data_IF_595521258963
#
_entry.id   IF_595521258963
#
_cell.length_a   1.000
_cell.length_b   1.000
_cell.length_c   1.000
_cell.angle_alpha   90.00
_cell.angle_beta   90.00
_cell.angle_gamma   90.00
#
_symmetry.space_group_name_H-M   'P 1'
#
loop_
_entity.id
_entity.type
_entity.pdbx_description
1 polymer ?
#
# COMPACT_ATOMS: atom_id res chain seq x y z
N UNK A 1 48.32 24.38 -43.34
CA UNK A 1 48.21 25.75 -43.37
C UNK A 1 46.73 25.99 -44.60
N UNK A 2 46.24 27.15 -43.95
CA UNK A 2 44.91 28.39 -44.53
C UNK A 2 44.05 27.31 -43.39
N UNK A 3 42.97 27.79 -42.52
CA UNK A 3 42.72 29.09 -42.65
C UNK A 3 41.03 29.41 -43.23
N UNK A 4 40.44 29.58 -42.04
CA UNK A 4 39.17 29.97 -42.14
C UNK A 4 37.99 30.10 -43.39
N UNK A 5 36.98 30.76 -42.91
CA UNK A 5 36.18 30.86 -42.14
C UNK A 5 34.66 30.58 -41.16
N UNK A 6 34.50 31.03 -40.38
CA UNK A 6 33.47 31.11 -39.23
C UNK A 6 32.03 31.61 -40.42
N UNK A 7 30.90 31.39 -39.92
CA UNK A 7 29.26 32.18 -39.66
C UNK A 7 28.32 31.39 -41.20
N UNK A 8 28.01 30.04 -40.51
CA UNK A 8 26.61 29.54 -40.66
C UNK A 8 25.68 30.12 -39.50
N UNK A 9 25.65 31.66 -40.33
CA UNK A 9 24.04 32.02 -39.14
C UNK A 9 22.86 31.20 -39.08
N UNK A 10 22.52 30.80 -37.80
CA UNK A 10 21.45 30.12 -37.41
C UNK A 10 20.45 30.98 -36.94
N UNK A 11 19.16 31.47 -37.69
CA UNK A 11 18.10 32.59 -36.89
C UNK A 11 17.94 32.55 -35.76
N UNK A 12 18.08 33.84 -35.42
CA UNK A 12 17.27 34.25 -33.85
C UNK A 12 16.35 34.10 -33.63
N UNK A 13 14.95 33.11 -33.27
CA UNK A 13 13.65 32.76 -33.29
C UNK A 13 13.11 32.64 -32.44
N UNK A 14 12.49 33.82 -31.53
CA UNK A 14 11.02 33.05 -30.36
C UNK A 14 11.94 32.13 -29.41
N UNK A 15 12.40 33.14 -28.32
CA UNK A 15 12.00 32.35 -26.94
C UNK A 15 10.70 32.20 -26.68
N UNK A 16 10.64 31.07 -26.62
CA UNK A 16 8.85 30.45 -26.01
C UNK A 16 9.12 30.78 -24.46
N UNK A 17 8.50 32.04 -24.17
CA UNK A 17 8.07 32.31 -23.11
C UNK A 17 7.65 30.88 -21.78
N UNK A 18 8.67 30.22 -21.05
CA UNK A 18 7.59 29.87 -20.01
C UNK A 18 6.79 30.41 -19.67
N UNK A 19 5.39 29.45 -19.38
CA UNK A 19 3.99 30.46 -19.21
C UNK A 19 4.51 30.63 -17.49
N UNK A 20 4.16 31.63 -17.09
CA UNK A 20 4.50 32.79 -15.72
C UNK A 20 3.84 31.19 -15.35
N UNK A 21 4.43 31.23 -13.90
CA UNK A 21 4.31 30.07 -13.09
C UNK A 21 2.67 30.64 -12.26
N UNK A 22 1.75 30.60 -12.87
CA UNK A 22 0.35 30.10 -12.80
C UNK A 22 0.62 29.41 -11.34
N UNK A 23 -0.06 30.33 -10.39
CA UNK A 23 0.04 29.77 -8.70
C UNK A 23 -0.52 28.29 -8.70
N UNK A 24 0.69 27.26 -8.28
CA UNK A 24 0.14 26.45 -7.97
C UNK A 24 -1.23 26.38 -7.44
N UNK A 25 -1.96 25.25 -8.17
CA UNK A 25 -4.06 25.55 -7.44
C UNK A 25 -3.42 25.05 -6.34
N UNK A 26 -3.87 26.26 -5.41
CA UNK A 26 -4.44 25.88 -4.22
C UNK A 26 -6.11 24.93 -4.34
N UNK A 27 -5.81 23.74 -3.15
CA UNK A 27 -6.73 22.51 -3.50
C UNK A 27 -8.21 23.56 -3.04
N UNK A 28 -8.33 23.96 -4.15
CA UNK A 28 -9.98 24.61 -4.26
C UNK A 28 -10.99 23.65 -3.76
N UNK A 29 -11.54 24.19 -2.22
CA UNK A 29 -12.58 23.56 -1.94
C UNK A 29 -12.88 21.62 -1.60
N UNK A 30 -11.63 21.05 -1.53
CA UNK A 30 -11.62 20.44 -0.18
C UNK A 30 -12.48 21.00 1.10
N UNK A 31 -13.78 20.64 0.71
CA UNK A 31 -14.78 21.46 1.81
C UNK A 31 -14.17 20.74 3.51
N UNK A 32 -14.72 21.86 4.59
CA UNK A 32 -14.30 21.74 5.50
C UNK A 32 -14.48 20.59 6.29
N UNK A 33 -15.24 19.84 5.89
CA UNK A 33 -15.46 17.84 6.75
C UNK A 33 -14.42 16.78 5.85
N UNK A 34 -14.27 16.98 4.84
CA UNK A 34 -13.57 16.02 4.04
C UNK A 34 -11.75 15.90 4.39
N UNK A 35 -11.49 16.98 5.68
CA UNK A 35 -10.35 17.14 6.23
C UNK A 35 -9.70 15.93 6.83
N UNK A 36 -8.37 15.38 6.93
CA UNK A 36 -7.78 13.98 7.59
C UNK A 36 -7.76 14.69 8.90
N UNK A 37 -7.98 13.65 10.37
CA UNK A 37 -7.15 14.31 11.47
C UNK A 37 -5.51 13.99 11.39
N UNK A 38 -5.12 14.79 12.72
CA UNK A 38 -3.73 14.14 12.74
C UNK A 38 -3.08 13.06 13.15
N UNK A 39 -2.25 12.51 11.98
CA UNK A 39 -2.55 11.05 12.25
C UNK A 39 -3.51 10.02 11.98
N UNK A 40 -4.54 10.41 11.27
CA UNK A 40 -5.13 9.50 10.01
C UNK A 40 -4.76 8.33 10.03
N UNK A 41 -5.56 7.11 10.22
CA UNK A 41 -4.51 6.16 9.48
C UNK A 41 -4.24 5.93 7.88
N UNK A 42 -3.30 5.12 7.51
CA UNK A 42 -2.83 5.30 6.26
C UNK A 42 -2.85 4.38 5.59
N UNK A 43 -3.47 3.89 4.13
CA UNK A 43 -3.47 3.06 3.37
C UNK A 43 -2.51 3.44 2.70
N UNK A 44 -1.40 2.23 2.05
CA UNK A 44 -0.58 1.95 1.23
C UNK A 44 -0.57 1.08 -0.06
N UNK A 45 -0.82 1.29 -1.17
CA UNK A 45 -0.94 0.63 -2.09
C UNK A 45 0.08 0.79 -3.02
N UNK A 46 1.10 -0.84 -3.39
CA UNK A 46 2.27 -0.75 -4.13
C UNK A 46 1.34 -1.53 -5.48
N UNK A 47 1.13 -0.99 -6.71
CA UNK A 47 0.77 -1.73 -8.30
C UNK A 47 2.01 -2.22 -8.84
N UNK A 48 2.08 -3.46 -9.42
CA UNK A 48 2.81 -3.71 -10.09
C UNK A 48 2.41 -5.21 -11.80
N UNK A 49 3.65 -4.42 -12.49
CA UNK A 49 3.53 -4.89 -13.98
C UNK A 49 4.11 -5.96 -14.00
N UNK A 50 3.64 -7.25 -14.02
CA UNK A 50 4.65 -8.52 -13.25
C UNK A 50 4.47 -9.53 -15.01
N UNK A 51 5.73 -9.56 -15.85
CA UNK A 51 6.06 -10.21 -16.76
C UNK A 51 5.72 -11.75 -16.52
N UNK A 52 5.86 -12.06 -17.63
CA UNK A 52 5.36 -13.65 -17.38
C UNK A 52 6.13 -14.73 -17.02
N UNK A 53 7.45 -14.12 -17.11
CA UNK A 53 8.48 -14.95 -16.76
C UNK A 53 8.71 -14.82 -15.24
N UNK A 54 8.61 -13.94 -15.03
CA UNK A 54 8.57 -13.64 -13.54
C UNK A 54 7.44 -13.62 -12.72
N UNK A 55 6.39 -14.46 -13.15
CA UNK A 55 5.05 -14.43 -12.39
C UNK A 55 5.06 -15.42 -11.63
N UNK A 56 5.42 -16.23 -11.59
CA UNK A 56 5.64 -17.49 -10.81
C UNK A 56 6.23 -17.69 -9.54
N UNK A 57 7.79 -16.63 -9.38
CA UNK A 57 8.12 -16.22 -8.22
C UNK A 57 8.03 -15.38 -7.27
N UNK A 58 6.87 -14.28 -7.79
CA UNK A 58 6.34 -12.83 -7.63
C UNK A 58 5.81 -13.12 -6.51
N UNK A 59 4.62 -14.13 -6.30
CA UNK A 59 4.03 -14.33 -5.72
C UNK A 59 4.38 -14.80 -4.03
N UNK A 60 5.37 -15.42 -4.22
CA UNK A 60 5.93 -16.00 -2.86
C UNK A 60 7.20 -14.94 -1.94
N UNK A 61 7.31 -14.00 -2.90
CA UNK A 61 8.36 -13.03 -3.06
C UNK A 61 7.59 -11.61 -1.91
N UNK A 62 6.17 -10.93 -2.90
CA UNK A 62 5.62 -10.31 -1.92
C UNK A 62 5.20 -11.14 -0.95
N UNK A 63 4.72 -12.18 -0.74
CA UNK A 63 4.47 -12.58 0.85
C UNK A 63 5.78 -12.51 1.56
N UNK A 64 6.42 -12.91 1.19
CA UNK A 64 7.78 -12.41 2.21
C UNK A 64 7.83 -11.35 2.46
N UNK A 65 8.15 -10.01 1.39
CA UNK A 65 7.52 -8.80 1.54
C UNK A 65 6.39 -8.18 2.61
N UNK A 66 5.07 -8.91 2.44
CA UNK A 66 3.81 -8.68 2.80
C UNK A 66 4.37 -9.25 4.52
N UNK A 67 5.07 -10.18 4.92
CA UNK A 67 5.07 -11.17 6.19
C UNK A 67 6.02 -10.13 6.87
N UNK A 68 7.05 -9.25 6.19
CA UNK A 68 8.00 -8.61 6.99
C UNK A 68 7.33 -7.27 7.30
N UNK A 69 6.83 -6.16 6.40
CA UNK A 69 5.61 -5.26 7.41
C UNK A 69 4.58 -5.51 7.95
N UNK A 70 3.89 -6.98 7.88
CA UNK A 70 3.40 -7.16 9.18
C UNK A 70 3.50 -7.56 10.53
N UNK A 71 4.91 -7.41 10.61
CA UNK A 71 5.92 -7.78 11.88
C UNK A 71 6.35 -6.22 12.48
N UNK A 72 5.92 -5.27 11.61
CA UNK A 72 6.12 -3.58 11.88
C UNK A 72 5.65 -3.21 12.89
N UNK A 73 5.54 -1.85 13.86
CA UNK A 73 4.85 -1.55 14.80
C UNK A 73 3.98 -0.94 14.21
N UNK A 74 2.50 -0.75 14.09
CA UNK A 74 1.77 -0.10 13.69
C UNK A 74 0.98 -0.76 12.32
N UNK A 75 1.67 -1.56 12.08
CA UNK A 75 0.87 -2.33 10.63
C UNK A 75 -0.97 -2.85 11.45
N UNK A 76 -2.02 -2.52 10.77
CA UNK A 76 -3.03 -2.83 10.68
C UNK A 76 -3.40 -4.30 10.09
N UNK A 77 -3.31 -4.35 9.05
CA UNK A 77 -3.59 -5.09 8.10
C UNK A 77 -2.84 -5.12 6.61
N UNK A 78 -3.04 -5.82 5.84
CA UNK A 78 -2.32 -5.67 4.26
C UNK A 78 -2.98 -7.60 3.47
N UNK A 79 -2.91 -7.05 2.33
CA UNK A 79 -2.83 -8.05 1.27
C UNK A 79 -2.31 -8.21 -0.05
N UNK A 80 -1.64 -9.45 -0.75
CA UNK A 80 -1.67 -9.35 -2.30
C UNK A 80 -2.57 -9.71 -2.91
N UNK A 81 -3.00 -9.06 -4.12
CA UNK A 81 -4.27 -9.13 -5.13
C UNK A 81 -3.59 -9.47 -6.13
N UNK A 82 -3.76 -10.23 -7.19
CA UNK A 82 -3.76 -9.89 -8.74
C UNK A 82 -4.93 -9.71 -9.49
N UNK A 83 -4.93 -8.99 -10.32
CA UNK A 83 -6.36 -8.16 -11.25
C UNK A 83 -6.93 -9.44 -12.17
N UNK A 84 -8.25 -9.48 -12.07
CA UNK A 84 -9.40 -10.38 -12.56
C UNK A 84 -9.18 -10.83 -14.12
N UNK A 85 -8.62 -9.42 -14.80
CA UNK A 85 -8.89 -9.24 -16.22
C UNK A 85 -7.63 -9.20 -16.89
N UNK A 86 -6.01 -8.58 -16.19
CA UNK A 86 -5.10 -8.57 -16.70
C UNK A 86 -3.98 -9.19 -15.85
N UNK A 87 -3.70 -10.49 -16.10
CA UNK A 87 -3.27 -11.58 -14.98
C UNK A 87 -1.36 -11.08 -14.46
N UNK A 88 -0.96 -10.38 -15.15
CA UNK A 88 0.49 -9.02 -15.27
C UNK A 88 0.06 -8.25 -14.13
N UNK A 89 -1.07 -7.93 -13.65
CA UNK A 89 -1.43 -6.51 -12.58
C UNK A 89 -1.40 -7.08 -11.19
N UNK A 90 -0.56 -7.07 -10.26
CA UNK A 90 -0.71 -7.04 -9.20
C UNK A 90 -0.81 -6.11 -8.14
N UNK A 91 -1.29 -6.16 -6.78
CA UNK A 91 -1.49 -4.99 -6.17
C UNK A 91 -0.80 -5.86 -4.81
N UNK A 92 -0.37 -5.13 -3.95
CA UNK A 92 -0.33 -5.21 -2.54
C UNK A 92 -0.53 -3.84 -1.78
N UNK A 93 -1.51 -4.16 -1.14
CA UNK A 93 -2.01 -3.43 -0.22
C UNK A 93 -1.62 -3.23 1.38
N UNK A 94 -1.42 -2.23 2.00
CA UNK A 94 -1.35 -2.52 3.41
C UNK A 94 -1.90 -1.13 4.41
N UNK A 95 -2.39 -1.61 5.39
CA UNK A 95 -2.91 -0.53 6.49
C UNK A 95 -2.09 -0.36 7.53
N UNK A 96 -2.16 0.93 7.77
CA UNK A 96 -0.89 1.50 8.96
C UNK A 96 -1.81 2.54 9.92
N UNK A 97 -1.82 2.72 11.18
CA UNK A 97 -2.41 3.71 12.25
C UNK A 97 -1.99 5.28 11.94
N UNK A 98 -0.71 5.04 11.29
CA UNK A 98 -0.81 6.46 10.70
C UNK A 98 0.82 6.78 9.78
N UNK A 99 0.99 8.12 9.35
CA UNK A 99 1.81 7.90 8.45
C UNK A 99 3.40 7.87 8.95
N UNK A 100 3.32 8.34 10.53
CA UNK A 100 4.66 7.46 11.32
C UNK A 100 5.07 6.30 11.08
N UNK A 101 4.30 5.30 11.71
CA UNK A 101 4.67 3.80 11.92
C UNK A 101 5.00 3.36 10.48
N UNK A 102 4.21 3.96 9.44
CA UNK A 102 4.34 3.54 7.65
C UNK A 102 6.12 3.52 7.27
N UNK A 103 6.10 5.27 7.72
CA UNK A 103 7.46 5.68 7.11
C UNK A 103 8.93 4.97 7.85
N UNK A 104 8.35 4.42 8.76
CA UNK A 104 9.39 3.72 9.66
C UNK A 104 9.68 2.43 9.63
N UNK A 105 8.36 1.22 9.15
CA UNK A 105 8.60 0.43 8.53
C UNK A 105 9.14 0.43 7.40
N UNK A 106 9.21 1.14 6.45
CA UNK A 106 9.81 1.22 5.31
C UNK A 106 11.19 1.58 5.21
N UNK A 107 11.54 1.73 6.74
CA UNK A 107 13.44 2.11 6.84
C UNK A 107 13.79 0.93 7.18
N UNK A 108 12.90 0.08 7.84
CA UNK A 108 13.59 -1.30 8.32
C UNK A 108 14.22 -1.85 7.30
N UNK A 109 15.27 -2.81 7.93
CA UNK A 109 16.26 -3.32 7.17
C UNK A 109 15.42 -5.14 6.58
N UNK A 110 14.76 -5.65 6.80
CA UNK A 110 13.91 -6.73 7.23
C UNK A 110 12.69 -6.43 5.66
N UNK A 111 12.43 -5.21 6.04
CA UNK A 111 11.18 -4.26 4.73
C UNK A 111 12.05 -4.42 3.70
N UNK A 112 13.10 -3.67 3.61
CA UNK A 112 13.93 -3.34 2.42
C UNK A 112 13.93 -4.29 1.83
N UNK A 113 15.33 -5.34 2.55
CA UNK A 113 15.51 -6.50 2.30
C UNK A 113 14.32 -6.98 1.02
N UNK A 114 13.37 -7.47 1.47
CA UNK A 114 12.15 -8.42 0.95
C UNK A 114 11.47 -7.28 -0.43
N UNK A 115 11.31 -6.19 -0.07
CA UNK A 115 10.59 -5.66 -0.82
C UNK A 115 11.47 -4.59 -2.11
N UNK A 116 12.64 -4.24 -1.70
CA UNK A 116 13.11 -3.70 -2.94
C UNK A 116 13.54 -4.32 -3.88
N UNK A 117 13.64 -5.51 -4.43
CA UNK A 117 14.02 -6.44 -5.41
C UNK A 117 12.29 -7.00 -6.35
N UNK A 118 11.43 -6.64 -5.42
CA UNK A 118 9.91 -6.37 -6.20
C UNK A 118 9.28 -4.98 -6.65
N UNK A 119 9.92 -3.78 -6.36
CA UNK A 119 10.35 -2.21 -6.63
C UNK A 119 10.61 -2.42 -8.23
N UNK A 120 11.44 -3.44 -9.07
CA UNK A 120 11.82 -3.52 -10.48
C UNK A 120 10.45 -2.94 -10.98
N UNK A 121 9.12 -3.97 -10.70
CA UNK A 121 7.89 -4.25 -11.24
C UNK A 121 7.01 -3.01 -10.84
N UNK A 122 7.44 -2.28 -9.90
CA UNK A 122 6.63 -1.32 -9.19
C UNK A 122 6.20 -0.31 -10.30
N UNK A 123 4.41 -0.30 -10.92
CA UNK A 123 4.44 0.91 -11.23
C UNK A 123 4.35 2.57 -10.51
N UNK A 124 4.76 3.50 -11.19
CA UNK A 124 5.05 4.38 -10.73
C UNK A 124 3.72 5.61 -10.68
N UNK A 125 3.06 5.11 -8.97
CA UNK A 125 1.91 6.11 -9.29
C UNK A 125 2.12 6.67 -7.89
N UNK A 126 0.88 7.39 -7.43
CA UNK A 126 0.43 7.53 -5.86
C UNK A 126 0.12 6.36 -5.26
N UNK A 127 0.88 5.79 -4.23
CA UNK A 127 1.04 4.31 -3.62
C UNK A 127 0.84 5.14 -2.32
N UNK A 128 0.06 6.07 -1.19
CA UNK A 128 0.03 6.18 0.04
C UNK A 128 -1.18 7.10 0.00
N UNK A 129 -2.28 6.93 0.92
CA UNK A 129 -3.27 7.49 1.25
C UNK A 129 -3.57 7.55 2.60
N UNK A 130 -4.34 8.71 3.31
CA UNK A 130 -4.71 9.00 4.61
C UNK A 130 -6.22 8.63 4.44
N UNK A 131 -6.46 8.56 5.61
CA UNK A 131 -8.08 7.44 5.61
C UNK A 131 -8.87 8.45 6.17
N UNK A 132 -10.33 9.19 5.26
CA UNK A 132 -10.74 10.48 5.23
C UNK A 132 -11.92 9.84 5.54
N UNK A 133 -12.67 8.44 5.43
CA UNK A 133 -13.84 8.00 5.55
C UNK A 133 -13.67 6.47 5.86
N UNK A 134 -13.69 5.54 6.71
CA UNK A 134 -14.07 4.11 6.82
C UNK A 134 -15.14 3.39 7.03
N UNK A 135 -15.61 1.92 6.73
CA UNK A 135 -16.78 1.67 6.87
C UNK A 135 -16.57 0.61 6.97
N UNK A 136 -16.13 0.03 8.59
CA UNK A 136 -15.91 -1.39 9.58
C UNK A 136 -16.75 -2.21 8.58
N UNK A 137 -16.69 -3.38 8.26
CA UNK A 137 -17.42 -4.61 7.87
C UNK A 137 -18.34 -4.81 9.18
N UNK A 138 -19.72 -5.49 8.90
CA UNK A 138 -20.67 -5.60 9.53
C UNK A 138 -19.97 -6.60 10.84
N UNK A 139 -19.70 -6.86 12.35
CA UNK A 139 -19.33 -7.91 12.94
C UNK A 139 -20.21 -8.65 13.29
N UNK A 140 -20.11 -10.21 12.58
CA UNK A 140 -20.85 -11.25 12.79
C UNK A 140 -21.28 -11.64 14.36
N UNK A 141 -22.66 -11.06 14.51
CA UNK A 141 -23.10 -11.58 15.89
C UNK A 141 -22.66 -12.74 15.82
N UNK A 142 -22.25 -13.10 17.57
CA UNK A 142 -22.17 -13.88 17.55
C UNK A 142 -22.73 -15.12 17.27
N UNK A 143 -22.44 -16.36 16.91
CA UNK A 143 -22.89 -17.93 17.03
C UNK A 143 -22.51 -18.67 18.46
N UNK A 144 -23.56 -18.13 19.02
CA UNK A 144 -23.16 -18.56 20.41
C UNK A 144 -22.53 -20.18 20.34
N UNK A 145 -21.71 -19.97 21.30
CA UNK A 145 -20.67 -21.00 22.18
C UNK A 145 -21.82 -22.42 21.95
N UNK A 146 -21.46 -23.30 21.11
CA UNK A 146 -22.07 -24.64 21.03
C UNK A 146 -20.67 -25.74 21.53
N UNK A 147 -20.34 -26.26 22.41
CA UNK A 147 -19.27 -27.23 22.52
C UNK A 147 -19.86 -28.94 22.76
N UNK A 148 -19.44 -29.48 21.56
CA UNK A 148 -18.86 -30.87 21.33
C UNK A 148 -19.79 -31.03 20.46
N UNK A 149 -19.56 -32.28 19.49
CA UNK A 149 -18.48 -33.12 19.04
C UNK A 149 -18.79 -34.11 18.43
N UNK A 150 -17.08 -34.38 17.97
CA UNK A 150 -17.11 -35.82 16.84
C UNK A 150 -17.42 -36.15 15.94
N UNK A 151 -15.97 -36.09 15.15
CA UNK A 151 -14.97 -37.05 14.45
C UNK A 151 -15.65 -37.09 12.48
N UNK A 152 -14.09 -37.64 12.17
CA UNK A 152 -14.26 -37.54 10.66
C UNK A 152 -13.33 -37.36 10.03
N UNK A 153 -12.13 -38.26 9.36
CA UNK A 153 -10.85 -38.03 8.57
C UNK A 153 -11.09 -38.41 7.39
N UNK A 154 -10.93 -37.81 6.27
CA UNK A 154 -11.15 -37.91 4.96
C UNK A 154 -10.52 -37.13 3.81
N UNK A 155 -9.48 -36.83 2.78
CA UNK A 155 -8.49 -36.32 2.50
C UNK A 155 -8.65 -35.12 1.64
N UNK A 156 -7.14 -33.91 1.13
CA UNK A 156 -7.11 -33.18 0.77
C UNK A 156 -7.29 -33.06 -0.49
N UNK A 157 -8.08 -31.81 -0.61
CA UNK A 157 -8.05 -30.86 -2.33
C UNK A 157 -7.21 -29.71 -2.61
N UNK A 158 -6.21 -29.89 -2.92
CA UNK A 158 -4.93 -28.35 -2.98
C UNK A 158 -5.06 -27.69 -4.08
N UNK A 159 -5.54 -26.15 -4.20
CA UNK A 159 -5.43 -25.28 -4.81
C UNK A 159 -6.45 -24.15 -5.02
N UNK A 160 -5.51 -23.07 -4.51
CA UNK A 160 -6.60 -21.43 -4.35
C UNK A 160 -7.39 -21.40 -3.69
N UNK A 161 -7.32 -21.53 -2.45
CA UNK A 161 -8.28 -20.65 -1.32
C UNK A 161 -6.89 -19.39 -1.23
N UNK A 162 -8.00 -18.31 -1.67
CA UNK A 162 -7.22 -16.93 -1.09
C UNK A 162 -6.93 -16.79 0.48
N UNK A 163 -5.73 -17.46 1.01
CA UNK A 163 -5.40 -17.33 2.19
C UNK A 163 -5.33 -15.94 3.08
N UNK A 164 -6.98 -15.59 3.56
CA UNK A 164 -6.94 -14.61 4.29
C UNK A 164 -6.01 -15.06 5.81
N UNK A 165 -5.30 -14.04 5.63
CA UNK A 165 -4.55 -13.87 6.94
C UNK A 165 -5.12 -13.15 8.10
N UNK A 166 -5.88 -13.67 8.92
CA UNK A 166 -6.43 -12.95 10.12
C UNK A 166 -5.35 -12.92 11.36
N UNK A 167 -4.98 -11.49 11.38
CA UNK A 167 -4.19 -11.40 12.70
C UNK A 167 -4.93 -11.63 14.26
N UNK A 168 -4.49 -12.41 14.51
CA UNK A 168 -5.67 -12.50 16.46
C UNK A 168 -5.02 -11.58 17.26
N UNK A 169 -5.23 -10.37 16.72
CA UNK A 169 -5.54 -9.41 18.21
C UNK A 169 -6.88 -9.40 19.27
N UNK A 170 -6.92 -10.21 20.12
CA UNK A 170 -8.00 -9.48 21.13
C UNK A 170 -7.43 -8.19 21.46
N UNK A 171 -8.73 -7.64 21.86
CA UNK A 171 -8.44 -6.36 22.21
C UNK A 171 -8.37 -6.27 23.54
N UNK A 172 -7.19 -5.46 23.95
CA UNK A 172 -6.63 -5.86 25.25
C UNK A 172 -7.52 -4.72 25.72
N UNK A 173 -7.93 -5.42 26.83
CA UNK A 173 -9.43 -3.88 27.89
C UNK A 173 -8.09 -3.92 28.75
N UNK A 174 -8.16 -2.28 28.70
CA UNK A 174 -8.41 -1.43 30.02
C UNK A 174 -7.78 -0.36 29.48
N UNK A 175 -8.77 0.54 29.88
CA UNK A 175 -8.21 2.00 30.62
C UNK A 175 -9.51 2.83 31.15
N UNK A 176 -10.44 2.11 32.16
CA UNK A 176 -11.12 2.81 32.91
C UNK A 176 -10.30 3.94 33.40
N UNK A 177 -10.76 5.70 33.09
CA UNK A 177 -10.69 6.64 33.77
C UNK A 177 -11.71 7.07 35.02
N UNK A 178 -11.58 7.54 35.89
CA UNK A 178 -12.01 7.88 36.96
C UNK A 178 -13.18 8.51 37.47
N UNK A 179 -14.68 8.15 37.81
CA UNK A 179 -15.70 8.67 38.17
C UNK A 179 -15.46 9.20 39.62
N UNK A 180 -14.91 10.49 39.65
CA UNK A 180 -15.44 11.78 40.65
C UNK A 180 -16.56 11.90 40.68
N UNK A 181 -17.33 11.61 41.76
CA UNK A 181 -17.84 12.83 42.40
C UNK A 181 -19.22 11.90 43.63
#
# INVERSE_FOLDING_TARGET
MADLPADADLPAGAGRAAPAAGGRPEPEGVGAGWAAAPGAPVVAEIRFAVPGAAAADFPAAARAALDALARAAGFRSGRLARALDEPASWLLTTEWDGPGPWRRALSAFEVRYALTPLLVHAVDVPGAFEVLAAVDPPVARGAGRRDAERGGSGPADAGSGARTYRSDRAADADTAAPRRR
#
